data_IF_989441458201
#
_entry.id   IF_989441458201
#
_cell.length_a   1.000
_cell.length_b   1.000
_cell.length_c   1.000
_cell.angle_alpha   90.00
_cell.angle_beta   90.00
_cell.angle_gamma   90.00
#
_symmetry.space_group_name_H-M   'P 1'
#
loop_
_entity.id
_entity.type
_entity.pdbx_description
1 polymer ?
#
# COMPACT_ATOMS: atom_id res chain seq x y z
N UNK A 1 -52.58 -1.30 71.74
CA UNK A 1 -51.60 -1.41 73.46
C UNK A 1 -50.70 -2.16 71.98
N UNK A 2 -49.33 -2.11 71.80
CA UNK A 2 -47.99 -2.34 72.65
C UNK A 2 -47.94 -4.32 72.72
N UNK A 3 -46.56 -4.38 71.98
CA UNK A 3 -45.01 -4.17 72.35
C UNK A 3 -44.28 -5.06 71.38
N UNK A 4 -43.45 -4.75 70.57
CA UNK A 4 -41.96 -4.65 70.64
C UNK A 4 -41.30 -5.90 70.50
N UNK A 5 -40.52 -6.01 69.63
CA UNK A 5 -39.22 -6.25 69.64
C UNK A 5 -39.04 -8.20 69.14
N UNK A 6 -38.09 -8.54 68.25
CA UNK A 6 -36.65 -8.70 68.44
C UNK A 6 -36.05 -8.82 67.34
N UNK A 7 -34.94 -8.65 66.91
CA UNK A 7 -34.09 -8.50 65.70
C UNK A 7 -33.27 -10.01 66.11
N UNK A 8 -32.81 -11.01 64.64
CA UNK A 8 -31.23 -10.77 64.67
C UNK A 8 -30.94 -11.11 63.27
N UNK A 9 -30.36 -10.56 62.32
CA UNK A 9 -28.85 -11.15 61.65
C UNK A 9 -29.36 -11.83 60.42
N UNK A 10 -29.65 -11.68 58.84
CA UNK A 10 -28.67 -12.37 57.54
C UNK A 10 -27.87 -11.12 57.15
N UNK A 11 -26.62 -11.28 57.50
CA UNK A 11 -25.29 -11.29 56.87
C UNK A 11 -25.38 -11.57 55.36
N UNK A 12 -25.39 -10.41 54.50
CA UNK A 12 -25.17 -11.09 52.96
C UNK A 12 -23.75 -10.43 52.54
N UNK A 13 -23.08 -11.85 52.79
CA UNK A 13 -21.28 -12.01 52.51
C UNK A 13 -21.43 -11.50 50.99
N UNK A 14 -21.06 -10.26 50.74
CA UNK A 14 -20.41 -9.70 49.79
C UNK A 14 -19.42 -10.56 49.07
N UNK A 15 -19.14 -11.40 48.23
CA UNK A 15 -17.82 -12.02 47.27
C UNK A 15 -16.81 -11.39 46.94
N UNK A 16 -15.52 -11.21 47.48
CA UNK A 16 -14.11 -10.85 47.00
C UNK A 16 -14.16 -10.41 45.10
N UNK A 17 -14.88 -11.28 44.14
CA UNK A 17 -14.76 -11.85 43.74
C UNK A 17 -15.62 -10.97 42.43
N UNK A 18 -16.69 -10.45 42.54
CA UNK A 18 -17.04 -9.11 41.12
C UNK A 18 -16.32 -8.54 40.61
N UNK A 19 -15.39 -8.70 39.86
CA UNK A 19 -14.30 -8.03 38.74
C UNK A 19 -15.89 -7.67 37.94
N UNK A 20 -16.14 -5.95 38.05
CA UNK A 20 -16.55 -5.38 37.28
C UNK A 20 -16.21 -5.31 35.91
N UNK A 21 -16.76 -6.49 34.71
CA UNK A 21 -16.28 -6.13 33.35
C UNK A 21 -16.62 -4.90 32.85
N UNK A 22 -15.34 -4.40 32.25
CA UNK A 22 -15.69 -3.30 31.17
C UNK A 22 -16.52 -3.36 29.99
N UNK A 23 -17.88 -3.09 30.31
CA UNK A 23 -18.76 -2.87 29.44
C UNK A 23 -18.18 -2.65 27.79
N UNK A 24 -18.13 -3.84 26.90
CA UNK A 24 -17.63 -3.66 25.77
C UNK A 24 -18.10 -2.46 24.56
N UNK A 25 -16.70 -1.87 24.81
CA UNK A 25 -17.19 0.02 23.66
C UNK A 25 -17.44 -0.55 23.16
N UNK A 26 -18.21 -0.44 22.21
CA UNK A 26 -18.69 -0.76 20.80
C UNK A 26 -18.25 0.32 20.18
N UNK A 27 -16.65 0.44 19.55
CA UNK A 27 -16.21 1.46 19.04
C UNK A 27 -17.91 0.83 17.41
N UNK A 28 -18.67 2.32 17.18
CA UNK A 28 -19.45 2.22 15.72
C UNK A 28 -18.18 2.22 14.85
N UNK A 29 -17.54 1.59 14.20
CA UNK A 29 -16.83 1.48 12.90
C UNK A 29 -17.76 1.98 12.05
N UNK A 30 -17.97 3.24 11.76
CA UNK A 30 -18.48 4.00 10.64
C UNK A 30 -18.06 3.31 9.33
N UNK A 31 -18.55 2.78 9.09
CA UNK A 31 -18.80 2.06 7.90
C UNK A 31 -18.90 3.13 6.36
N UNK A 32 -17.81 4.00 5.83
CA UNK A 32 -17.63 4.80 5.10
C UNK A 32 -17.60 4.40 3.92
N UNK A 33 -18.60 5.14 2.99
CA UNK A 33 -19.00 5.40 1.58
C UNK A 33 -17.98 4.61 0.88
N UNK A 34 -17.98 4.13 -0.16
CA UNK A 34 -16.91 4.18 -1.46
C UNK A 34 -16.80 5.60 -1.67
N UNK A 35 -16.96 6.70 -1.77
CA UNK A 35 -16.57 7.71 -2.57
C UNK A 35 -15.79 8.74 -1.03
N UNK A 36 -16.43 8.51 0.21
CA UNK A 36 -15.58 8.80 1.23
C UNK A 36 -14.53 8.09 1.42
N UNK A 37 -14.84 7.23 1.29
CA UNK A 37 -13.01 6.24 1.33
C UNK A 37 -12.44 6.75 0.38
N UNK A 38 -12.61 7.03 -0.85
CA UNK A 38 -11.93 7.97 -1.75
C UNK A 38 -11.34 9.22 -1.59
N UNK A 39 -12.34 9.93 -1.20
CA UNK A 39 -12.11 11.48 -0.40
C UNK A 39 -11.09 11.31 0.77
N UNK A 40 -11.38 10.38 1.80
CA UNK A 40 -10.43 9.85 2.85
C UNK A 40 -8.97 10.02 2.42
N UNK A 41 -8.95 9.00 1.41
CA UNK A 41 -7.25 8.51 0.87
C UNK A 41 -6.86 9.82 0.26
N UNK A 42 -7.54 10.49 -0.49
CA UNK A 42 -7.19 11.68 -1.08
C UNK A 42 -6.70 12.88 -0.49
N UNK A 43 -7.21 13.23 0.77
CA UNK A 43 -6.89 13.77 1.59
C UNK A 43 -5.80 13.90 2.26
N UNK A 44 -5.60 12.34 3.01
CA UNK A 44 -4.42 12.09 3.61
C UNK A 44 -3.56 12.06 3.02
N UNK A 45 -3.12 11.77 1.74
CA UNK A 45 -2.18 12.53 0.48
C UNK A 45 -2.17 13.56 0.52
N UNK A 46 -2.84 14.76 0.60
CA UNK A 46 -3.54 16.32 0.07
C UNK A 46 -2.23 16.72 1.62
N UNK A 47 -2.91 16.17 2.58
CA UNK A 47 -2.43 16.62 3.93
C UNK A 47 -0.76 16.06 3.91
N UNK A 48 -0.55 15.23 3.63
CA UNK A 48 1.35 15.04 3.45
C UNK A 48 1.81 16.08 2.61
N UNK A 49 1.23 16.29 1.81
CA UNK A 49 1.86 17.51 0.84
C UNK A 49 2.17 19.32 1.37
N UNK A 50 0.69 19.34 1.92
CA UNK A 50 0.20 20.43 2.53
C UNK A 50 1.49 20.53 3.70
N UNK A 51 1.69 19.66 4.30
CA UNK A 51 2.83 19.40 5.14
C UNK A 51 4.45 19.24 5.12
N UNK A 52 4.74 19.78 3.80
CA UNK A 52 6.08 19.68 2.81
C UNK A 52 6.89 18.65 2.23
N UNK A 53 6.26 17.28 2.95
CA UNK A 53 6.53 16.07 2.49
C UNK A 53 6.44 15.54 1.02
N UNK A 54 7.63 15.13 0.27
CA UNK A 54 7.55 15.04 -0.66
C UNK A 54 6.92 13.32 -1.11
N UNK A 55 6.52 12.85 -2.08
CA UNK A 55 5.71 11.67 -2.23
C UNK A 55 6.43 10.50 -3.13
N UNK A 56 6.23 9.52 -2.60
CA UNK A 56 7.31 8.42 -3.20
C UNK A 56 6.23 7.38 -3.02
N UNK A 57 5.70 6.98 -4.53
CA UNK A 57 4.64 6.08 -4.58
C UNK A 57 5.91 4.56 -4.88
N UNK A 58 5.13 3.60 -3.82
CA UNK A 58 6.02 1.70 -4.73
C UNK A 58 4.59 1.51 -4.85
N UNK A 59 5.13 1.82 -6.71
CA UNK A 59 4.25 1.03 -7.76
C UNK A 59 4.94 -0.23 -8.14
N UNK A 60 3.90 -1.23 -8.56
CA UNK A 60 4.19 -2.88 -9.19
C UNK A 60 3.64 -2.92 -9.89
N UNK A 61 2.83 -2.54 -10.81
CA UNK A 61 1.68 -2.83 -12.24
C UNK A 61 0.59 -3.76 -11.69
N UNK A 62 0.30 -4.19 -10.00
CA UNK A 62 -0.74 -4.72 -9.93
C UNK A 62 -1.77 -3.77 -9.39
N UNK A 63 -3.13 -4.15 -9.12
CA UNK A 63 -4.02 -3.65 -8.84
C UNK A 63 -4.09 -2.53 -7.65
N UNK A 64 -3.74 -3.10 -6.80
CA UNK A 64 -3.82 -1.96 -5.53
C UNK A 64 -2.96 -0.77 -5.72
N UNK A 65 -1.81 -1.19 -6.07
CA UNK A 65 -0.40 0.11 -6.69
C UNK A 65 -0.94 0.67 -7.59
N UNK A 66 -1.95 0.40 -8.66
CA UNK A 66 -2.19 0.96 -9.15
C UNK A 66 -3.18 2.19 -9.16
N UNK A 67 -4.13 1.69 -7.99
CA UNK A 67 -4.75 2.46 -7.40
C UNK A 67 -4.47 3.82 -6.81
N UNK A 68 -3.70 3.18 -5.77
CA UNK A 68 -2.75 4.28 -4.98
C UNK A 68 -1.84 5.20 -5.75
N UNK A 69 -1.26 5.01 -6.87
CA UNK A 69 -0.87 6.04 -7.73
C UNK A 69 -1.72 6.68 -8.33
N UNK A 70 -3.11 6.33 -8.68
CA UNK A 70 -4.23 7.18 -9.53
C UNK A 70 -4.42 8.67 -7.72
N UNK A 71 -4.69 7.84 -6.99
CA UNK A 71 -5.08 8.59 -5.67
C UNK A 71 -3.91 9.82 -5.90
N UNK A 72 -2.71 9.06 -5.48
CA UNK A 72 -1.74 10.11 -5.76
C UNK A 72 -1.91 10.78 -6.65
N UNK A 73 -1.95 10.96 -7.85
CA UNK A 73 -2.08 12.20 -8.94
C UNK A 73 -3.40 12.86 -9.03
N UNK A 74 -4.61 11.94 -8.48
CA UNK A 74 -6.10 12.94 -7.98
C UNK A 74 -5.66 14.21 -6.83
N UNK A 75 -5.09 13.50 -6.25
CA UNK A 75 -4.21 14.23 -4.67
C UNK A 75 -3.21 15.90 -5.10
N UNK A 76 -2.66 15.12 -6.28
CA UNK A 76 -1.99 16.54 -6.69
C UNK A 76 -2.69 17.55 -7.98
N UNK A 77 -3.50 17.16 -8.43
CA UNK A 77 -4.34 17.98 -9.43
C UNK A 77 -5.32 18.51 -8.51
N UNK A 78 -5.98 18.07 -7.43
CA UNK A 78 -7.00 18.60 -6.59
C UNK A 78 -5.94 19.77 -5.79
N UNK A 79 -5.28 19.85 -5.77
CA UNK A 79 -3.99 20.62 -5.15
C UNK A 79 -3.70 21.83 -5.90
N UNK A 80 -3.07 21.79 -7.57
CA UNK A 80 -3.07 22.20 -8.18
C UNK A 80 -4.52 23.14 -8.76
N UNK A 81 -5.51 22.59 -8.28
CA UNK A 81 -6.71 23.51 -8.57
C UNK A 81 -6.90 24.46 -7.59
N UNK A 82 -6.98 23.33 -6.44
CA UNK A 82 -6.66 24.34 -5.10
C UNK A 82 -5.71 26.38 -5.22
N UNK A 83 -5.03 25.80 -6.13
CA UNK A 83 -3.64 27.13 -6.55
C UNK A 83 -2.38 26.61 -5.79
N UNK A 84 -2.31 25.27 -4.86
CA UNK A 84 -1.12 25.13 -3.89
C UNK A 84 0.16 24.59 -5.26
N UNK A 85 1.02 24.84 -4.44
CA UNK A 85 2.21 24.52 -5.53
C UNK A 85 2.60 23.26 -4.93
N UNK A 86 2.56 21.89 -5.99
CA UNK A 86 3.02 20.37 -5.90
C UNK A 86 4.39 20.16 -5.93
N UNK A 87 5.06 19.09 -4.92
CA UNK A 87 6.20 18.77 -5.24
C UNK A 87 6.58 17.68 -6.28
N UNK A 88 7.23 17.69 -7.02
CA UNK A 88 7.88 16.41 -8.16
C UNK A 88 7.21 15.23 -6.94
N UNK A 89 6.34 14.07 -8.28
CA UNK A 89 6.04 12.94 -7.93
C UNK A 89 7.04 12.20 -7.84
N UNK A 90 7.82 11.03 -7.01
CA UNK A 90 8.36 9.66 -7.04
C UNK A 90 7.63 8.44 -7.59
N UNK A 91 7.69 7.90 -8.56
CA UNK A 91 7.46 6.38 -8.55
C UNK A 91 8.01 5.42 -8.96
N UNK A 92 8.40 4.83 -7.82
CA UNK A 92 9.62 3.58 -7.84
C UNK A 92 8.81 2.23 -7.93
N UNK A 93 9.81 1.56 -9.25
CA UNK A 93 9.56 0.51 -9.42
C UNK A 93 10.31 -0.65 -9.38
N UNK A 94 10.01 -2.01 -8.49
CA UNK A 94 10.88 -3.34 -8.76
C UNK A 94 10.83 -3.90 -10.37
N UNK A 95 11.87 -3.74 -11.03
CA UNK A 95 12.05 -4.96 -12.28
C UNK A 95 13.06 -5.88 -11.51
N UNK A 96 12.34 -6.87 -10.93
CA UNK A 96 13.44 -8.48 -10.88
C UNK A 96 14.72 -8.89 -11.50
N UNK A 97 13.81 -8.83 -13.00
CA UNK A 97 14.16 -9.75 -13.71
C UNK A 97 13.92 -10.98 -14.41
N UNK A 98 13.01 -11.28 -13.50
CA UNK A 98 12.59 -12.43 -13.22
C UNK A 98 10.78 -12.50 -13.37
N UNK A 99 10.29 -11.60 -14.41
CA UNK A 99 8.79 -11.39 -14.21
C UNK A 99 8.83 -12.07 -15.35
N UNK A 100 7.51 -12.20 -15.77
CA UNK A 100 6.85 -13.13 -17.14
C UNK A 100 7.09 -11.90 -18.29
N UNK A 101 8.08 -12.00 -19.12
CA UNK A 101 7.96 -11.11 -20.36
C UNK A 101 6.53 -10.53 -21.08
N UNK A 102 5.31 -10.83 -20.74
CA UNK A 102 4.01 -10.34 -20.59
C UNK A 102 3.99 -9.16 -19.44
N UNK A 103 4.32 -9.56 -18.26
CA UNK A 103 4.49 -8.90 -17.47
C UNK A 103 5.47 -7.24 -17.65
N UNK A 104 6.45 -8.06 -18.09
CA UNK A 104 7.46 -6.99 -18.28
C UNK A 104 7.16 -5.93 -19.48
N UNK A 105 6.51 -6.24 -20.38
CA UNK A 105 6.02 -5.50 -21.62
C UNK A 105 5.03 -4.78 -21.15
N UNK A 106 3.80 -5.10 -20.58
CA UNK A 106 2.77 -4.32 -19.93
C UNK A 106 3.31 -2.94 -18.74
N UNK A 107 4.59 -3.51 -17.80
CA UNK A 107 4.92 -2.62 -16.92
C UNK A 107 5.64 -1.55 -17.25
N UNK A 108 6.51 -1.63 -18.77
CA UNK A 108 6.78 -0.63 -19.46
C UNK A 108 6.14 -0.46 -20.47
N UNK A 109 4.73 -0.52 -20.64
CA UNK A 109 3.89 0.19 -21.42
C UNK A 109 3.49 1.12 -20.13
N UNK A 110 3.02 1.07 -19.29
CA UNK A 110 2.21 1.27 -17.70
C UNK A 110 2.94 2.71 -17.47
N UNK A 111 4.71 2.65 -17.33
CA UNK A 111 6.20 3.44 -17.27
C UNK A 111 5.34 4.84 -18.03
N UNK A 112 5.61 4.63 -19.79
CA UNK A 112 5.10 5.29 -20.22
C UNK A 112 3.71 6.29 -20.52
N UNK A 113 2.67 5.03 -20.10
CA UNK A 113 1.08 6.07 -19.48
C UNK A 113 1.56 6.84 -18.40
N UNK A 114 2.23 5.93 -17.64
CA UNK A 114 2.52 7.17 -16.45
C UNK A 114 3.14 8.85 -16.69
N UNK A 115 4.53 8.71 -17.61
CA UNK A 115 5.32 9.73 -17.86
C UNK A 115 4.03 11.11 -18.95
N UNK A 116 3.81 9.68 -19.88
CA UNK A 116 2.73 10.70 -20.75
C UNK A 116 1.54 11.73 -19.79
N UNK A 117 1.10 10.76 -18.86
CA UNK A 117 -0.40 11.37 -18.50
C UNK A 117 0.29 12.34 -17.17
N UNK A 118 1.73 12.23 -16.59
CA UNK A 118 1.99 13.51 -15.52
C UNK A 118 2.32 14.26 -16.28
N UNK A 119 2.81 14.50 -18.01
CA UNK A 119 2.93 15.48 -18.70
C UNK A 119 1.97 16.28 -18.78
N UNK A 120 0.95 15.33 -19.44
CA UNK A 120 -0.63 16.46 -19.55
C UNK A 120 -1.14 17.21 -18.55
N UNK A 121 -0.84 16.23 -17.36
CA UNK A 121 -1.64 16.92 -15.46
C UNK A 121 -0.69 18.24 -15.36
N UNK A 122 0.54 17.85 -15.78
CA UNK A 122 1.55 19.51 -15.48
C UNK A 122 1.89 18.49 -14.16
N UNK A 123 2.38 17.60 -14.00
CA UNK A 123 2.65 17.42 -12.56
C UNK A 123 4.20 16.81 -12.93
N UNK A 124 4.97 17.65 -12.51
CA UNK A 124 6.38 16.89 -12.85
C UNK A 124 6.69 15.66 -12.01
N UNK A 125 6.53 14.22 -12.65
CA UNK A 125 6.99 13.44 -11.87
C UNK A 125 8.22 12.60 -13.11
N UNK A 126 8.84 11.63 -11.51
CA UNK A 126 9.99 10.90 -12.27
C UNK A 126 9.76 9.53 -12.12
N UNK A 127 9.71 8.77 -12.68
CA UNK A 127 9.91 6.89 -12.75
C UNK A 127 10.92 6.61 -12.92
N UNK A 128 11.27 5.78 -11.25
CA UNK A 128 12.52 5.25 -11.01
C UNK A 128 12.46 3.35 -11.07
N UNK A 129 13.49 2.86 -11.58
CA UNK A 129 13.08 1.73 -12.28
C UNK A 129 14.92 0.74 -11.36
N UNK A 130 14.64 0.75 -10.03
CA UNK A 130 14.94 -0.45 -9.51
C UNK A 130 15.58 -1.89 -10.15
N UNK A 131 16.49 -2.27 -10.36
CA UNK A 131 16.82 -3.34 -10.94
C UNK A 131 18.18 -3.85 -10.15
N UNK A 132 18.11 -5.21 -9.74
CA UNK A 132 19.31 -5.44 -9.07
C UNK A 132 20.56 -5.49 -10.01
N UNK A 133 21.75 -5.84 -9.33
CA UNK A 133 23.18 -5.72 -10.45
C UNK A 133 23.77 -6.64 -10.32
N UNK A 134 24.77 -7.14 -10.98
CA UNK A 134 24.93 -8.33 -11.54
C UNK A 134 25.49 -9.11 -10.10
N UNK A 135 26.46 -8.34 -9.20
CA UNK A 135 26.94 -8.76 -8.07
C UNK A 135 25.80 -9.17 -7.34
N UNK A 136 24.63 -8.74 -6.97
CA UNK A 136 23.82 -9.20 -5.95
C UNK A 136 22.27 -9.87 -6.76
N UNK A 137 22.98 -10.18 -7.91
CA UNK A 137 21.73 -11.06 -8.90
C UNK A 137 21.73 -12.11 -8.07
N UNK A 138 20.29 -12.75 -7.79
CA UNK A 138 20.58 -14.25 -6.96
C UNK A 138 20.98 -15.30 -7.92
N UNK A 139 20.72 -15.63 -9.15
CA UNK A 139 20.74 -16.56 -9.62
C UNK A 139 21.94 -16.05 -10.39
N UNK A 140 22.95 -15.02 -10.60
CA UNK A 140 24.27 -14.92 -10.62
C UNK A 140 24.93 -15.63 -9.42
N UNK A 141 24.87 -15.47 -7.96
CA UNK A 141 24.73 -15.67 -6.78
C UNK A 141 25.10 -17.28 -7.02
N UNK A 142 23.68 -17.56 -7.06
CA UNK A 142 23.77 -19.16 -6.84
C UNK A 142 24.63 -20.01 -8.13
N UNK A 143 24.37 -19.25 -9.49
CA UNK A 143 25.37 -20.15 -10.15
C UNK A 143 26.69 -20.13 -9.90
N UNK A 144 26.98 -18.99 -9.28
CA UNK A 144 28.64 -18.73 -8.59
C UNK A 144 29.06 -19.50 -7.52
N UNK A 145 28.04 -20.08 -6.92
CA UNK A 145 27.79 -20.76 -5.26
C UNK A 145 28.60 -19.36 -4.11
N UNK A 146 28.16 -18.01 -4.33
CA UNK A 146 27.88 -17.38 -3.64
C UNK A 146 26.67 -17.53 -3.22
N UNK A 147 25.57 -18.06 -3.09
CA UNK A 147 24.32 -18.06 -2.59
C UNK A 147 23.94 -19.84 -2.52
N UNK A 148 22.92 -19.96 -1.69
CA UNK A 148 22.26 -21.37 -1.81
C UNK A 148 20.65 -20.99 -2.45
N UNK A 149 20.44 -22.18 -3.17
CA UNK A 149 18.63 -21.93 -3.13
C UNK A 149 17.44 -21.21 -2.23
N UNK A 150 17.25 -20.22 -2.45
CA UNK A 150 16.25 -20.15 -1.28
C UNK A 150 14.96 -21.18 -1.25
N UNK A 151 14.84 -22.08 -0.32
CA UNK A 151 14.01 -23.25 0.09
C UNK A 151 13.05 -22.91 1.37
N UNK A 152 12.20 -23.19 1.78
CA UNK A 152 11.43 -23.34 2.88
C UNK A 152 10.96 -21.76 2.87
N UNK A 153 11.53 -21.14 4.47
CA UNK A 153 11.26 -19.25 4.17
C UNK A 153 12.65 -18.60 4.07
N UNK A 154 13.35 -19.11 3.42
CA UNK A 154 14.42 -18.14 2.84
C UNK A 154 13.89 -17.16 1.93
N UNK A 155 14.13 -15.99 2.46
CA UNK A 155 13.52 -14.81 1.62
C UNK A 155 14.85 -13.96 0.89
N UNK A 156 16.62 -14.75 0.64
CA UNK A 156 17.16 -14.35 0.77
C UNK A 156 17.15 -14.03 -1.18
N UNK A 157 16.32 -14.72 -2.13
CA UNK A 157 15.93 -14.28 -3.27
C UNK A 157 15.32 -12.69 -3.70
N UNK A 158 14.35 -12.97 -2.48
CA UNK A 158 13.59 -11.29 -2.22
C UNK A 158 14.91 -10.05 -2.16
N UNK A 159 15.65 -10.54 -0.85
CA UNK A 159 16.53 -9.54 -0.41
C UNK A 159 17.20 -8.91 -1.16
N UNK A 160 18.38 -10.07 -2.21
CA UNK A 160 19.12 -9.82 -3.21
C UNK A 160 17.90 -8.89 -4.47
N UNK A 161 17.02 -9.93 -4.96
CA UNK A 161 16.20 -9.02 -6.45
C UNK A 161 15.72 -7.86 -6.04
N UNK A 162 14.63 -7.79 -5.05
CA UNK A 162 13.88 -6.78 -4.96
C UNK A 162 14.41 -5.50 -3.21
N UNK A 163 14.76 -6.09 -2.62
CA UNK A 163 14.78 -5.17 -1.25
C UNK A 163 16.30 -4.46 -1.96
N UNK A 164 17.42 -4.62 -1.94
CA UNK A 164 18.63 -4.42 -1.72
C UNK A 164 18.57 -3.26 -3.11
N UNK A 165 17.61 -3.08 -4.15
CA UNK A 165 17.60 -2.77 -5.01
C UNK A 165 16.55 -1.15 -5.11
N UNK A 166 15.29 -1.59 -4.58
CA UNK A 166 14.71 -0.80 -3.98
C UNK A 166 15.27 0.18 -2.84
N UNK A 167 15.88 -0.59 -1.98
CA UNK A 167 16.83 0.55 -1.20
C UNK A 167 17.73 1.20 -1.67
N UNK A 168 18.82 0.96 -2.41
CA UNK A 168 19.47 1.78 -3.25
C UNK A 168 18.72 2.77 -3.99
N UNK A 169 17.55 2.66 -4.82
CA UNK A 169 16.83 3.46 -5.81
C UNK A 169 16.02 4.80 -4.45
N UNK A 170 15.68 4.00 -3.16
CA UNK A 170 15.39 5.15 -2.19
C UNK A 170 16.60 5.98 -1.83
N UNK A 171 17.57 5.52 -2.00
CA UNK A 171 18.70 6.45 -1.35
C UNK A 171 18.96 7.66 -2.15
N UNK A 172 18.57 6.86 -3.90
CA UNK A 172 19.14 8.26 -4.97
C UNK A 172 17.81 9.25 -5.10
N UNK A 173 17.11 8.79 -4.42
CA UNK A 173 15.66 9.40 -4.84
C UNK A 173 15.82 10.36 -3.48
N UNK A 174 16.33 10.25 -2.52
CA UNK A 174 16.57 11.16 -1.48
C UNK A 174 17.84 11.97 -1.59
N UNK A 175 18.94 11.69 -2.22
CA UNK A 175 19.69 12.61 -2.62
C UNK A 175 19.31 13.75 -3.94
N UNK A 176 18.66 12.77 -4.46
CA UNK A 176 17.89 14.06 -5.26
C UNK A 176 17.00 14.73 -5.20
N UNK A 177 16.17 14.68 -4.14
CA UNK A 177 15.36 15.65 -3.68
C UNK A 177 16.41 16.71 -2.77
N UNK A 178 17.30 16.31 -2.11
CA UNK A 178 17.97 16.90 -0.96
C UNK A 178 18.96 17.76 -2.01
N UNK A 179 19.59 17.56 -3.24
CA UNK A 179 19.92 18.60 -4.35
C UNK A 179 18.94 19.10 -4.82
N UNK A 180 17.67 19.20 -5.49
CA UNK A 180 16.86 20.21 -5.10
C UNK A 180 16.48 20.69 -4.17
N UNK A 181 15.87 20.55 -3.15
CA UNK A 181 15.50 21.76 -2.22
C UNK A 181 16.85 22.23 -1.54
N UNK A 182 18.04 21.90 -1.41
CA UNK A 182 19.37 22.70 -0.90
C UNK A 182 19.99 22.48 0.18
N UNK A 183 19.22 20.88 0.69
CA UNK A 183 19.08 20.02 2.07
C UNK A 183 19.87 19.32 2.07
N UNK A 184 20.06 18.61 3.44
CA UNK A 184 21.10 17.14 3.37
C UNK A 184 20.09 16.42 3.47
N UNK A 185 20.51 15.07 2.54
CA UNK A 185 19.91 14.04 2.52
C UNK A 185 18.97 13.02 3.74
N UNK A 186 19.41 13.53 4.94
CA UNK A 186 19.14 13.18 5.81
C UNK A 186 17.97 13.81 6.14
N UNK A 187 17.61 15.16 5.87
CA UNK A 187 16.86 16.07 5.68
C UNK A 187 15.30 16.24 5.02
N UNK A 188 15.75 15.24 3.88
CA UNK A 188 14.62 15.36 2.86
C UNK A 188 13.63 14.74 3.33
N UNK A 189 12.24 15.08 3.91
CA UNK A 189 10.96 14.74 4.43
C UNK A 189 10.10 13.82 3.23
N UNK A 190 10.50 12.29 3.05
CA UNK A 190 10.08 11.65 2.57
C UNK A 190 8.61 10.85 3.12
N UNK A 191 7.51 10.71 2.04
CA UNK A 191 6.69 9.77 2.61
C UNK A 191 6.60 9.11 1.87
N UNK A 192 6.33 7.53 1.63
CA UNK A 192 6.07 6.09 0.77
C UNK A 192 4.56 6.23 0.70
N UNK A 193 4.10 6.09 -0.03
CA UNK A 193 2.79 5.57 -0.13
C UNK A 193 3.14 4.22 -0.80
N UNK A 194 2.47 2.82 0.12
CA UNK A 194 2.24 1.98 -0.10
C UNK A 194 0.58 0.99 -0.31
N UNK A 195 0.43 0.88 -1.13
CA UNK A 195 -0.88 -0.27 -1.77
C UNK A 195 -1.00 -1.00 -0.34
N UNK A 196 -1.06 -1.22 0.05
CA UNK A 196 -1.14 -2.63 1.49
C UNK A 196 -2.47 -2.51 1.61
N UNK A 197 -3.29 -3.25 2.07
CA UNK A 197 -4.59 -3.65 2.64
C UNK A 197 -5.06 -4.62 3.81
N UNK A 198 -5.51 -4.10 5.16
CA UNK A 198 -5.63 -5.26 6.02
C UNK A 198 -6.55 -6.48 5.57
N UNK A 199 -7.38 -6.04 4.86
CA UNK A 199 -8.32 -7.79 4.69
C UNK A 199 -7.34 -8.67 3.47
N UNK A 200 -6.13 -7.79 2.58
CA UNK A 200 -5.26 -8.81 2.23
C UNK A 200 -5.04 -10.29 2.56
N UNK A 201 -4.64 -10.39 4.01
CA UNK A 201 -4.61 -11.68 4.51
C UNK A 201 -4.20 -11.36 5.62
N UNK A 202 -4.25 -12.33 6.87
CA UNK A 202 -4.29 -12.42 8.34
C UNK A 202 -2.78 -12.11 8.60
N UNK A 203 -1.76 -12.59 7.64
CA UNK A 203 -0.58 -12.82 7.88
C UNK A 203 0.15 -10.80 7.23
N UNK A 204 -0.38 -10.71 6.77
CA UNK A 204 -0.07 -9.22 5.89
C UNK A 204 -0.94 -8.02 7.19
N UNK A 205 -2.12 -8.38 7.39
CA UNK A 205 -2.58 -7.72 8.53
C UNK A 205 -2.03 -7.65 10.11
N UNK A 206 -1.55 -8.71 10.68
CA UNK A 206 -0.52 -8.81 11.42
C UNK A 206 0.73 -8.05 11.14
N UNK A 207 1.48 -7.79 10.00
CA UNK A 207 3.03 -7.32 9.68
C UNK A 207 2.30 -5.64 9.73
N UNK A 208 1.49 -4.98 8.95
CA UNK A 208 0.79 -3.78 9.30
C UNK A 208 0.32 -3.32 10.56
N UNK A 209 0.04 -4.17 11.39
CA UNK A 209 -0.27 -4.02 12.77
C UNK A 209 1.01 -3.68 13.51
N UNK A 210 1.82 -4.75 13.56
CA UNK A 210 3.40 -4.38 13.83
C UNK A 210 4.05 -3.11 13.27
N UNK A 211 3.80 -2.78 12.38
CA UNK A 211 4.83 -1.50 11.84
C UNK A 211 3.74 -0.10 12.33
N UNK A 212 2.84 -0.69 12.60
CA UNK A 212 1.79 1.04 13.10
C UNK A 212 0.92 1.47 11.61
N UNK A 213 1.12 0.87 10.72
CA UNK A 213 0.72 1.03 9.45
C UNK A 213 -0.98 2.07 9.61
N UNK A 214 -1.12 3.30 8.94
CA UNK A 214 -2.17 3.83 8.86
C UNK A 214 -2.34 4.51 7.40
N UNK A 215 -4.00 4.61 7.35
CA UNK A 215 -4.37 5.53 5.99
C UNK A 215 -4.59 7.15 5.92
N UNK A 216 -4.79 7.09 7.05
CA UNK A 216 -4.81 8.90 7.58
C UNK A 216 -3.28 9.42 7.38
N UNK A 217 -2.61 8.56 8.78
CA UNK A 217 -1.44 9.53 9.52
C UNK A 217 -0.18 8.99 8.58
N UNK A 218 0.78 9.69 8.07
CA UNK A 218 2.09 8.73 8.09
C UNK A 218 2.89 8.03 9.18
N UNK A 219 3.35 7.19 9.07
CA UNK A 219 4.03 6.53 10.37
C UNK A 219 5.20 6.24 9.76
N UNK A 220 6.73 6.66 11.41
CA UNK A 220 7.68 5.67 10.55
C UNK A 220 7.60 4.20 11.02
N UNK A 221 7.47 3.31 10.24
CA UNK A 221 7.39 2.55 10.35
C UNK A 221 8.11 1.21 10.07
N UNK A 222 9.44 2.04 10.49
CA UNK A 222 11.18 1.17 10.29
C UNK A 222 12.42 2.12 11.09
N UNK A 223 11.61 3.18 11.82
CA UNK A 223 12.66 3.82 12.68
C UNK A 223 14.14 4.39 12.19
N UNK A 224 13.67 4.32 11.03
CA UNK A 224 14.69 5.13 9.95
C UNK A 224 14.34 6.30 9.30
N UNK A 225 13.88 7.27 9.62
CA UNK A 225 13.25 8.59 9.04
C UNK A 225 12.13 8.34 7.90
N UNK A 226 11.86 7.17 7.75
CA UNK A 226 11.12 6.80 6.59
C UNK A 226 9.08 6.70 6.77
N UNK A 227 8.91 8.35 6.99
CA UNK A 227 7.45 7.88 6.55
C UNK A 227 6.75 6.96 5.89
N UNK A 228 5.89 6.46 6.15
CA UNK A 228 4.99 5.15 5.25
C UNK A 228 3.47 5.65 5.67
N UNK A 229 2.90 5.95 4.49
CA UNK A 229 1.16 6.18 4.52
C UNK A 229 0.39 5.07 3.71
N UNK A 230 -0.27 4.65 4.04
CA UNK A 230 -1.06 3.62 3.35
C UNK A 230 -2.50 3.85 2.79
N UNK A 231 -2.26 4.48 2.06
CA UNK A 231 -4.00 5.43 2.31
C UNK A 231 -5.46 4.30 1.97
N UNK A 232 -4.73 3.18 1.33
CA UNK A 232 -6.36 2.44 1.28
C UNK A 232 -6.34 0.82 2.08
N UNK A 233 -5.44 1.37 3.37
CA UNK A 233 -5.55 0.60 4.11
C UNK A 233 -6.84 -0.46 4.70
N UNK A 234 -7.67 0.54 5.25
CA UNK A 234 -8.67 0.18 5.30
C UNK A 234 -10.20 -0.23 3.98
N UNK A 235 -9.27 -0.50 3.18
CA UNK A 235 -10.17 -1.12 1.93
C UNK A 235 -10.33 -2.21 1.74
N UNK A 236 -11.15 -2.76 1.41
CA UNK A 236 -12.00 -3.68 0.82
C UNK A 236 -11.17 -4.23 -0.70
N UNK A 237 -11.27 -5.64 -0.80
CA UNK A 237 -11.21 -6.15 -2.47
C UNK A 237 -12.29 -5.13 -3.43
N UNK A 238 -13.27 -5.28 -3.16
CA UNK A 238 -14.46 -4.69 -3.67
C UNK A 238 -14.57 -3.12 -4.20
N UNK A 239 -13.54 -2.35 -2.94
CA UNK A 239 -13.60 -1.00 -3.26
C UNK A 239 -12.69 -0.93 -4.66
N UNK A 240 -11.22 -1.61 -4.17
CA UNK A 240 -10.26 -1.77 -5.65
C UNK A 240 -10.88 -1.86 -6.67
N UNK A 241 -11.66 -2.76 -6.91
CA UNK A 241 -12.46 -3.37 -8.10
C UNK A 241 -13.88 -2.32 -8.20
N UNK A 242 -14.11 -1.54 -7.42
CA UNK A 242 -15.44 -0.35 -7.61
C UNK A 242 -14.14 0.91 -8.76
N UNK A 243 -13.02 1.11 -7.66
CA UNK A 243 -12.14 1.96 -8.02
C UNK A 243 -12.04 1.86 -9.90
N UNK A 244 -11.59 0.90 -9.78
CA UNK A 244 -10.84 -0.17 -11.05
C UNK A 244 -12.15 0.41 -12.49
N UNK A 245 -13.01 -0.10 -11.72
CA UNK A 245 -14.45 0.17 -12.66
C UNK A 245 -15.25 1.19 -12.61
N UNK A 246 -14.56 2.38 -11.91
CA UNK A 246 -14.95 3.66 -11.92
C UNK A 246 -13.65 4.84 -12.85
N UNK A 247 -12.65 4.30 -13.15
CA UNK A 247 -11.57 4.47 -14.31
C UNK A 247 -11.72 4.23 -15.35
N UNK A 248 -12.58 2.65 -15.35
CA UNK A 248 -12.77 2.64 -16.74
C UNK A 248 -14.14 3.13 -17.88
N UNK A 249 -14.56 2.99 -16.54
CA UNK A 249 -15.88 3.88 -17.31
C UNK A 249 -16.09 5.73 -17.52
N UNK A 250 -14.66 6.20 -17.15
CA UNK A 250 -14.43 7.05 -17.27
C UNK A 250 -14.58 8.48 -16.37
N UNK A 251 -15.47 7.76 -14.82
CA UNK A 251 -15.70 8.53 -13.86
C UNK A 251 -14.80 8.95 -13.01
N UNK A 252 -13.58 8.43 -13.20
CA UNK A 252 -12.06 8.66 -11.99
C UNK A 252 -11.12 8.73 -13.79
N UNK A 253 -10.57 9.91 -13.41
CA UNK A 253 -9.56 10.40 -14.35
C UNK A 253 -8.27 9.48 -13.79
N UNK A 254 -7.67 8.94 -14.96
CA UNK A 254 -6.37 8.99 -14.37
C UNK A 254 -5.49 8.13 -15.55
N UNK A 255 -4.10 7.65 -14.83
CA UNK A 255 -2.85 7.56 -15.78
C UNK A 255 -3.08 6.65 -16.84
N UNK A 256 -4.03 5.56 -16.95
CA UNK A 256 -4.55 4.99 -18.20
C UNK A 256 -5.94 4.69 -17.70
N UNK A 257 -6.40 3.78 -18.90
CA UNK A 257 -7.80 3.43 -18.38
C UNK A 257 -7.69 2.28 -17.50
N UNK A 258 -7.15 1.06 -17.47
CA UNK A 258 -6.74 0.30 -16.80
C UNK A 258 -7.76 -0.93 -17.33
N UNK A 259 -7.36 -0.84 -18.67
CA UNK A 259 -7.78 -2.14 -19.43
C UNK A 259 -6.86 -3.20 -19.48
N UNK A 260 -6.00 -3.22 -20.03
CA UNK A 260 -4.54 -3.85 -19.90
C UNK A 260 -4.51 -4.58 -18.52
N UNK A 261 -4.73 -3.67 -17.44
CA UNK A 261 -4.90 -4.11 -16.18
C UNK A 261 -5.37 -5.12 -15.61
N UNK A 262 -6.80 -4.91 -15.79
CA UNK A 262 -7.95 -6.24 -16.07
C UNK A 262 -7.67 -7.43 -16.45
N UNK A 263 -7.23 -6.86 -18.05
CA UNK A 263 -6.80 -8.28 -19.04
C UNK A 263 -5.68 -9.31 -18.08
N UNK A 264 -4.61 -8.55 -17.64
CA UNK A 264 -3.65 -9.26 -17.25
C UNK A 264 -4.38 -10.00 -16.14
N UNK A 265 -4.97 -9.65 -15.10
CA UNK A 265 -5.53 -10.06 -14.08
C UNK A 265 -6.48 -11.45 -14.16
N UNK A 266 -7.73 -10.83 -15.26
CA UNK A 266 -8.16 -12.08 -16.24
C UNK A 266 -7.16 -13.16 -16.57
N UNK A 267 -6.66 -13.30 -17.35
CA UNK A 267 -5.50 -14.02 -17.96
C UNK A 267 -4.64 -14.88 -16.62
N UNK A 268 -4.55 -14.40 -15.52
CA UNK A 268 -3.64 -14.93 -14.52
C UNK A 268 -4.59 -15.51 -13.65
N UNK A 269 -6.23 -15.25 -13.88
CA UNK A 269 -6.88 -16.08 -13.29
C UNK A 269 -7.38 -16.81 -14.41
N UNK A 270 -7.39 -17.71 -15.12
CA UNK A 270 -7.89 -18.60 -16.08
C UNK A 270 -9.07 -18.24 -16.88
N UNK A 271 -9.01 -17.25 -17.30
CA UNK A 271 -10.28 -16.19 -18.21
C UNK A 271 -11.96 -15.88 -17.24
N UNK A 272 -11.59 -16.16 -15.88
CA UNK A 272 -12.71 -15.60 -15.03
C UNK A 272 -12.78 -14.18 -14.26
N UNK A 273 -13.54 -13.59 -14.43
CA UNK A 273 -13.20 -11.74 -13.74
C UNK A 273 -13.05 -11.80 -12.75
N UNK A 274 -12.41 -11.17 -11.97
CA UNK A 274 -11.63 -10.79 -10.35
C UNK A 274 -12.99 -10.92 -9.70
N UNK A 275 -13.71 -10.25 -10.05
CA UNK A 275 -15.09 -10.03 -9.14
C UNK A 275 -15.78 -11.32 -9.02
N UNK A 276 -15.71 -12.22 -10.00
CA UNK A 276 -16.54 -13.23 -9.88
C UNK A 276 -15.65 -14.40 -9.03
N UNK A 277 -14.28 -14.26 -9.38
CA UNK A 277 -13.34 -15.19 -8.38
C UNK A 277 -13.11 -14.76 -6.75
N UNK A 278 -13.80 -13.31 -6.48
CA UNK A 278 -13.86 -12.50 -4.99
C UNK A 278 -14.66 -13.24 -4.33
N UNK A 279 -16.32 -13.19 -5.04
CA UNK A 279 -17.46 -13.30 -4.78
C UNK A 279 -17.30 -14.58 -4.06
N UNK A 280 -16.89 -15.36 -4.95
CA UNK A 280 -16.69 -17.21 -5.55
C UNK A 280 -15.97 -17.48 -3.80
N UNK A 281 -15.40 -16.65 -3.37
CA UNK A 281 -14.50 -17.20 -1.88
C UNK A 281 -13.23 -17.61 -2.87
N UNK A 282 -13.08 -17.52 -3.95
CA UNK A 282 -11.84 -18.20 -3.86
C UNK A 282 -10.73 -16.98 -3.52
N UNK A 283 -9.94 -17.18 -2.88
CA UNK A 283 -8.88 -15.95 -1.90
C UNK A 283 -7.85 -16.03 -3.64
N UNK A 284 -7.42 -14.97 -4.14
CA UNK A 284 -6.58 -14.42 -5.37
C UNK A 284 -5.29 -15.22 -4.93
N UNK A 285 -5.54 -16.51 -5.46
CA UNK A 285 -4.22 -17.79 -5.47
C UNK A 285 -2.94 -16.79 -5.95
N UNK A 286 -2.21 -16.25 -5.44
CA UNK A 286 -1.00 -16.10 -6.03
C UNK A 286 -0.68 -17.25 -6.26
N UNK A 287 -0.29 -17.70 -7.19
CA UNK A 287 -0.08 -19.45 -7.60
C UNK A 287 1.70 -19.21 -6.86
N UNK A 288 1.97 -19.95 -6.37
CA UNK A 288 3.37 -20.19 -5.47
C UNK A 288 4.60 -20.28 -6.97
N UNK A 289 5.01 -19.51 -6.65
CA UNK A 289 6.30 -20.00 -8.51
C UNK A 289 6.26 -21.18 -8.90
N UNK A 290 6.06 -22.59 -7.88
CA UNK A 290 6.05 -23.76 -8.17
C UNK A 290 4.68 -24.31 -9.36
N UNK A 291 3.81 -23.27 -9.51
CA UNK A 291 2.48 -23.68 -10.02
C UNK A 291 2.13 -23.13 -11.59
N UNK A 292 3.19 -22.72 -12.24
CA UNK A 292 3.71 -22.92 -13.55
C UNK A 292 4.70 -23.65 -14.56
N UNK A 293 3.76 -24.57 -14.43
CA UNK A 293 4.52 -25.47 -15.43
C UNK A 293 3.59 -26.38 -16.40
#
# INVERSE_FOLDING_TARGET
MTSAQTKLNQSIQAGLFDAAEPAPVLLQVVDLTFDEKVKAAVEAIKQQVREGRRLVVAWSGGKDSSVTLNLAFTALRDLIAEGHSVPALHVIHSNTGLENPVIEIYNKGQIRAIKAYAKTAGIETRVWVASPNLSNDYLVGLLSGRTIMSVGNNTKCQQMMKKSALDRIKRQVRAWIAEKDGVKAKDANLVSLIGTRFEESAQRAARMKARGESSTEAVDAMEDGQLVLSPIAEWDAFDIFTYIGHVRSEKIEAYSDFEELVDIYRDANGGDCMVNQYISGREQNRPPCSART
#
